data_IF_161756239355
#
_entry.id   IF_161756239355
#
_cell.length_a   1.000
_cell.length_b   1.000
_cell.length_c   1.000
_cell.angle_alpha   90.00
_cell.angle_beta   90.00
_cell.angle_gamma   90.00
#
_symmetry.space_group_name_H-M   'P 1'
#
loop_
_entity.id
_entity.type
_entity.pdbx_description
1 polymer ?
#
# COMPACT_ATOMS: atom_id res chain seq x y z
N UNK A 1 14.58 -15.39 -1.06
CA UNK A 1 14.22 -15.40 -1.35
C UNK A 1 13.78 -15.03 -1.55
N UNK A 2 13.72 -14.78 -1.64
CA UNK A 2 12.99 -14.53 -1.74
C UNK A 2 11.91 -14.21 -1.42
N UNK A 3 12.21 -13.69 -1.18
CA UNK A 3 10.65 -13.61 -0.62
C UNK A 3 10.57 -14.13 -1.69
N UNK A 4 10.53 -14.79 -2.32
CA UNK A 4 9.79 -14.83 -3.25
C UNK A 4 8.88 -15.74 -2.15
N UNK A 5 7.24 -16.04 -2.52
CA UNK A 5 6.41 -16.50 -2.27
C UNK A 5 6.41 -18.01 -3.00
N UNK A 6 6.68 -18.57 -2.17
CA UNK A 6 6.90 -20.56 -2.83
C UNK A 6 5.55 -20.92 -2.74
N UNK A 7 5.17 -21.99 -3.59
CA UNK A 7 3.70 -22.21 -3.75
C UNK A 7 3.61 -23.19 -2.41
N UNK A 8 4.56 -23.53 -1.50
CA UNK A 8 4.72 -24.42 -0.32
C UNK A 8 4.55 -23.47 0.56
N UNK A 9 4.59 -22.01 0.77
CA UNK A 9 3.69 -21.75 1.69
C UNK A 9 2.62 -21.29 1.84
N UNK A 10 2.45 -21.20 2.92
CA UNK A 10 1.07 -21.27 3.96
C UNK A 10 0.50 -19.65 3.25
N UNK A 11 -0.96 -20.11 2.39
CA UNK A 11 -1.27 -18.18 2.43
C UNK A 11 -1.35 -17.97 3.34
N UNK A 12 -1.87 -16.40 3.68
CA UNK A 12 -2.32 -15.63 4.72
C UNK A 12 -3.65 -15.66 4.63
N UNK A 13 -4.64 -15.90 5.20
CA UNK A 13 -6.00 -16.13 4.48
C UNK A 13 -6.22 -15.31 5.62
N UNK A 14 -6.16 -14.64 6.61
CA UNK A 14 -6.88 -13.92 7.27
C UNK A 14 -7.43 -13.04 6.50
N UNK A 15 -8.77 -12.23 6.31
CA UNK A 15 -9.41 -11.13 5.64
C UNK A 15 -8.55 -9.62 5.80
N UNK A 16 -8.31 -9.09 4.53
CA UNK A 16 -8.01 -8.19 4.88
C UNK A 16 -9.45 -6.55 4.59
N UNK A 17 -8.81 -6.41 5.58
CA UNK A 17 -10.13 -5.03 6.46
C UNK A 17 -9.46 -3.93 6.35
N UNK A 18 -10.06 -2.67 6.37
CA UNK A 18 -9.56 -1.55 6.55
C UNK A 18 -8.47 -1.30 7.71
N UNK A 19 -8.79 -1.79 9.16
CA UNK A 19 -8.07 -1.86 10.12
C UNK A 19 -6.57 -2.39 9.85
N UNK A 20 -6.69 -3.35 8.36
CA UNK A 20 -5.26 -4.14 8.48
C UNK A 20 -4.55 -2.90 7.82
N UNK A 21 -5.20 -1.89 6.96
CA UNK A 21 -4.85 -1.02 6.18
C UNK A 21 -4.29 -0.26 7.26
N UNK A 22 -5.09 0.11 8.07
CA UNK A 22 -4.56 1.04 8.82
C UNK A 22 -3.46 0.85 10.46
N UNK A 23 -3.56 -0.45 10.47
CA UNK A 23 -2.52 -0.83 11.33
C UNK A 23 -0.89 -0.60 10.74
N UNK A 24 -1.46 -1.59 9.08
CA UNK A 24 -0.27 -1.25 8.48
C UNK A 24 0.77 0.09 8.46
N UNK A 25 -0.10 0.88 7.84
CA UNK A 25 0.56 2.34 7.07
C UNK A 25 0.66 2.80 8.84
N UNK A 26 -0.04 2.78 9.95
CA UNK A 26 0.89 3.67 10.74
C UNK A 26 1.83 3.20 11.64
N UNK A 27 1.93 1.67 10.92
CA UNK A 27 3.52 0.89 11.79
C UNK A 27 4.40 1.84 10.88
N UNK A 28 4.31 2.44 10.07
CA UNK A 28 5.53 3.24 9.51
C UNK A 28 5.71 4.79 10.15
N UNK A 29 6.85 5.08 10.09
CA UNK A 29 7.41 6.23 11.10
C UNK A 29 6.79 7.68 10.08
N UNK A 30 6.12 8.32 10.83
CA UNK A 30 5.86 9.65 10.37
C UNK A 30 4.53 9.63 9.21
N UNK A 31 4.02 8.29 9.31
CA UNK A 31 2.87 8.20 9.12
C UNK A 31 1.58 8.34 9.75
N UNK A 32 0.50 9.94 9.10
CA UNK A 32 -0.06 10.16 9.58
C UNK A 32 -2.16 9.73 9.07
N UNK A 33 -3.27 9.27 9.70
CA UNK A 33 -4.20 9.56 9.21
C UNK A 33 -4.79 10.32 9.17
N UNK A 34 -5.51 10.95 8.11
CA UNK A 34 -6.67 11.87 8.26
C UNK A 34 -7.88 11.35 7.49
N UNK A 35 -8.32 12.61 6.40
CA UNK A 35 -9.30 12.27 5.65
C UNK A 35 -9.23 12.87 4.46
N UNK A 36 -9.47 12.44 3.37
CA UNK A 36 -9.56 13.26 1.92
C UNK A 36 -11.12 12.73 1.23
N UNK A 37 -11.49 13.74 1.03
CA UNK A 37 -13.48 13.03 0.42
C UNK A 37 -14.24 12.61 0.94
N UNK A 38 -13.74 13.07 2.28
CA UNK A 38 -14.79 12.20 3.42
C UNK A 38 -14.56 10.88 3.78
N UNK A 39 -13.18 10.07 3.34
CA UNK A 39 -12.87 8.91 3.42
C UNK A 39 -11.01 8.68 4.38
N UNK A 40 -10.89 7.99 5.04
CA UNK A 40 -10.13 7.61 5.56
C UNK A 40 -8.59 7.85 4.53
N UNK A 41 -7.60 8.52 4.88
CA UNK A 41 -6.46 8.67 4.24
C UNK A 41 -5.25 8.59 5.39
N UNK A 42 -3.74 8.07 4.32
CA UNK A 42 -2.86 8.26 5.00
C UNK A 42 -1.69 9.04 4.34
N UNK A 43 -1.29 10.06 4.97
CA UNK A 43 -0.24 10.41 4.10
C UNK A 43 1.48 10.75 5.07
N UNK A 44 2.69 10.91 4.55
CA UNK A 44 3.97 11.04 5.09
C UNK A 44 4.51 12.42 4.68
N UNK A 45 4.38 13.88 5.90
CA UNK A 45 4.80 14.84 5.31
C UNK A 45 4.42 15.64 4.00
N UNK A 46 2.59 15.70 4.50
CA UNK A 46 1.81 15.92 3.57
C UNK A 46 1.88 14.74 2.44
N UNK A 47 2.36 14.39 1.63
CA UNK A 47 2.86 13.26 0.40
C UNK A 47 1.25 12.12 0.52
N UNK A 48 0.66 12.11 -0.18
CA UNK A 48 -0.35 11.24 -0.12
C UNK A 48 -0.16 9.55 -0.10
N UNK A 49 0.01 8.40 0.75
CA UNK A 49 -0.20 6.86 0.63
C UNK A 49 -0.94 6.43 -0.11
N UNK A 50 -2.12 6.63 0.80
CA UNK A 50 -2.97 5.52 0.28
C UNK A 50 -4.66 6.24 0.73
N UNK A 51 -5.75 6.07 0.39
CA UNK A 51 -6.80 6.46 0.70
C UNK A 51 -8.19 5.09 0.61
N UNK A 52 -8.99 5.22 1.30
CA UNK A 52 -10.16 3.95 1.13
C UNK A 52 -10.97 5.26 0.13
N UNK A 53 -11.67 4.03 -0.93
CA UNK A 53 -12.68 4.65 -1.77
C UNK A 53 -14.11 4.36 -1.45
N UNK A 54 -14.80 5.38 -1.48
CA UNK A 54 -16.47 4.86 -0.50
C UNK A 54 -16.99 3.45 -1.08
N UNK A 55 -16.83 2.88 -2.50
CA UNK A 55 -16.88 1.14 -2.81
C UNK A 55 -15.51 0.39 -1.83
N UNK A 56 -15.27 0.78 -1.30
CA UNK A 56 -13.93 -0.31 -0.66
C UNK A 56 -12.55 -0.93 -0.46
N UNK A 57 -12.76 -0.49 -1.80
CA UNK A 57 -11.42 0.07 -2.86
C UNK A 57 -10.22 1.02 -2.16
N UNK A 58 -8.75 0.22 -1.64
CA UNK A 58 -8.46 1.10 -1.81
C UNK A 58 -7.29 1.72 -2.46
N UNK A 59 -6.77 3.41 -2.97
CA UNK A 59 -6.21 4.05 -3.60
C UNK A 59 -4.94 3.89 -2.83
N UNK A 60 -3.71 3.26 -3.63
CA UNK A 60 -2.47 3.73 -2.75
C UNK A 60 -1.34 4.01 -4.35
N UNK A 61 -0.66 4.51 -3.48
CA UNK A 61 0.46 5.21 -4.55
C UNK A 61 0.82 4.60 -4.92
N UNK A 62 1.68 4.63 -6.52
CA UNK A 62 2.75 3.21 -7.53
C UNK A 62 3.04 3.89 -7.89
N UNK A 63 4.13 3.88 -8.72
CA UNK A 63 5.05 4.16 -9.65
C UNK A 63 4.50 3.52 -11.17
N UNK A 64 4.22 4.18 -12.07
CA UNK A 64 3.23 4.00 -12.93
C UNK A 64 3.84 2.50 -13.65
N UNK A 65 5.15 2.12 -13.67
CA UNK A 65 5.72 0.83 -14.39
C UNK A 65 5.57 -0.47 -13.30
N UNK A 66 5.68 0.16 -11.93
CA UNK A 66 5.54 -0.97 -11.05
C UNK A 66 3.65 -1.19 -11.10
N UNK A 67 2.86 -0.25 -11.59
CA UNK A 67 1.35 -0.19 -12.00
C UNK A 67 1.14 -1.78 -12.24
N UNK A 68 1.63 -1.56 -13.46
CA UNK A 68 1.57 -2.30 -15.22
C UNK A 68 2.00 -3.58 -14.89
N UNK A 69 3.19 -3.78 -13.98
CA UNK A 69 3.77 -4.84 -13.58
C UNK A 69 2.47 -5.93 -12.66
N UNK A 70 2.40 -4.96 -12.06
CA UNK A 70 1.40 -5.89 -10.70
C UNK A 70 0.19 -5.92 -11.68
N UNK A 71 -0.73 -5.37 -12.14
CA UNK A 71 -2.21 -5.21 -12.57
C UNK A 71 -2.19 -6.37 -14.30
N UNK A 72 -1.19 -6.22 -14.41
CA UNK A 72 -0.95 -7.90 -15.88
C UNK A 72 -0.85 -8.96 -14.51
N UNK A 73 -0.12 -9.16 -13.55
CA UNK A 73 -0.30 -10.10 -12.86
C UNK A 73 -1.38 -10.60 -12.06
N UNK A 74 -2.17 -10.10 -11.78
CA UNK A 74 -3.33 -9.91 -10.70
C UNK A 74 -4.13 -8.80 -11.04
N UNK A 75 -5.15 -8.74 -11.93
CA UNK A 75 -5.50 -7.82 -12.02
C UNK A 75 -7.24 -7.96 -11.75
N UNK A 76 -7.22 -9.22 -11.11
CA UNK A 76 -8.67 -9.24 -9.98
C UNK A 76 -8.37 -8.62 -8.80
N UNK A 77 -7.11 -8.25 -7.86
CA UNK A 77 -6.28 -7.13 -7.40
C UNK A 77 -6.32 -5.93 -7.72
N UNK A 78 -5.47 -5.87 -8.63
CA UNK A 78 -5.17 -4.28 -9.18
C UNK A 78 -5.66 -3.91 -10.06
N UNK A 79 -6.47 -2.56 -10.32
CA UNK A 79 -6.67 -2.39 -11.37
C UNK A 79 -7.07 -0.64 -11.23
N UNK A 80 -7.29 0.48 -12.60
CA UNK A 80 -7.62 1.67 -12.03
C UNK A 80 -8.71 1.85 -13.11
N UNK A 81 -9.65 3.23 -12.50
CA UNK A 81 -10.22 3.42 -13.40
C UNK A 81 -9.74 4.96 -14.30
N UNK A 82 -10.53 5.48 -15.40
CA UNK A 82 -10.25 6.28 -16.18
C UNK A 82 -9.68 7.79 -15.43
N UNK A 83 -9.91 7.46 -14.37
CA UNK A 83 -9.64 9.03 -13.21
C UNK A 83 -8.57 8.72 -13.07
N UNK A 84 -7.61 7.31 -12.70
CA UNK A 84 -6.22 7.04 -12.02
C UNK A 84 -5.39 7.13 -13.06
N UNK A 85 -5.48 7.10 -14.58
CA UNK A 85 -4.77 6.57 -15.52
C UNK A 85 -3.56 7.36 -15.94
N UNK A 86 -3.72 8.86 -15.45
CA UNK A 86 -2.67 9.32 -15.89
C UNK A 86 -2.19 10.46 -14.05
N UNK A 87 -2.45 9.21 -13.00
CA UNK A 87 -1.71 9.90 -12.12
C UNK A 87 -1.10 8.40 -11.41
N UNK A 88 -0.16 8.35 -10.56
CA UNK A 88 0.80 7.15 -10.25
C UNK A 88 0.02 6.74 -8.91
N UNK A 89 -1.35 5.96 -9.17
CA UNK A 89 -2.06 5.50 -8.29
C UNK A 89 -2.70 4.42 -8.33
N UNK A 90 -3.05 3.50 -7.73
CA UNK A 90 -3.81 1.82 -8.47
C UNK A 90 -5.10 2.21 -6.85
N UNK A 91 -6.03 0.82 -7.56
CA UNK A 91 -7.00 0.62 -6.85
C UNK A 91 -6.66 -0.72 -6.45
N UNK A 92 -7.02 -0.99 -5.12
CA UNK A 92 -6.43 -2.56 -4.39
C UNK A 92 -7.90 -2.89 -4.20
N UNK A 93 -8.13 -3.99 -4.12
CA UNK A 93 -9.40 -4.88 -3.75
C UNK A 93 -8.91 -5.35 -2.82
N UNK A 94 -9.29 -5.01 -1.21
CA UNK A 94 -9.07 -5.52 -0.07
C UNK A 94 -9.51 -6.88 0.00
N UNK A 95 -10.73 -7.48 -0.48
CA UNK A 95 -11.16 -8.65 -0.44
C UNK A 95 -10.18 -9.29 -1.14
N UNK A 96 -9.14 -9.43 -1.97
CA UNK A 96 -8.48 -10.09 -2.95
C UNK A 96 -7.01 -9.97 -2.27
N UNK A 97 -6.66 -8.75 -2.12
CA UNK A 97 -5.03 -8.47 -1.66
C UNK A 97 -4.69 -9.42 -0.37
N UNK A 98 -3.21 -10.02 -0.91
CA UNK A 98 -2.71 -10.80 0.44
C UNK A 98 -2.14 -9.77 0.95
N UNK A 99 -1.96 -9.79 2.50
CA UNK A 99 -2.11 -8.75 3.48
C UNK A 99 -0.35 -8.50 3.62
N UNK A 100 0.70 -9.68 3.11
CA UNK A 100 1.87 -9.32 2.82
C UNK A 100 2.41 -8.12 1.65
N UNK A 101 1.81 -8.69 0.78
CA UNK A 101 1.57 -7.56 -0.76
C UNK A 101 1.21 -6.37 -0.49
N UNK A 102 -0.17 -6.25 0.42
CA UNK A 102 -0.12 -4.99 0.97
C UNK A 102 0.57 -4.31 1.64
N UNK A 103 1.16 -4.76 2.87
CA UNK A 103 2.31 -4.48 3.02
C UNK A 103 3.19 -3.66 2.61
N UNK A 104 3.82 -4.34 1.58
CA UNK A 104 5.40 -4.10 0.70
C UNK A 104 4.31 -3.20 0.06
N UNK A 105 3.17 -2.94 -0.74
CA UNK A 105 2.73 -1.38 -1.42
C UNK A 105 3.09 -0.56 -0.34
N UNK A 106 2.09 -0.28 0.55
CA UNK A 106 2.62 0.85 1.52
C UNK A 106 3.86 1.09 1.60
N UNK A 107 4.46 -0.15 2.46
CA UNK A 107 5.87 0.49 2.40
C UNK A 107 7.06 0.69 1.19
N UNK A 108 6.35 0.73 0.01
CA UNK A 108 7.03 1.14 -0.85
C UNK A 108 6.32 2.47 -1.21
N UNK A 109 5.65 2.94 -0.87
CA UNK A 109 4.94 3.71 -1.26
C UNK A 109 5.48 5.07 -0.43
N UNK A 110 5.65 4.36 1.19
CA UNK A 110 5.80 5.25 2.18
C UNK A 110 7.88 5.58 1.92
N UNK A 111 8.58 4.73 1.19
CA UNK A 111 9.78 4.68 1.23
C UNK A 111 10.29 6.02 -0.46
N UNK A 112 9.45 5.70 -1.37
CA UNK A 112 9.36 6.86 -1.92
C UNK A 112 8.94 8.24 -1.49
N UNK A 113 8.34 8.32 -0.41
CA UNK A 113 8.06 9.67 -0.43
C UNK A 113 8.45 10.42 1.53
N UNK A 114 9.14 9.31 2.32
CA UNK A 114 9.36 9.84 3.53
C UNK A 114 10.76 10.33 3.19
N UNK A 115 10.64 11.52 4.59
CA UNK A 115 12.82 11.77 4.24
C UNK A 115 13.51 11.01 4.76
N UNK A 116 14.42 11.78 4.31
CA UNK A 116 15.86 10.72 4.62
C UNK A 116 15.49 10.40 6.30
N UNK A 117 15.87 11.41 6.85
CA UNK A 117 15.61 11.16 8.67
C UNK A 117 14.34 9.92 8.93
N UNK A 118 13.40 9.83 8.27
CA UNK A 118 12.01 8.87 8.77
C UNK A 118 12.80 7.63 7.62
N UNK A 119 13.19 7.37 6.77
CA UNK A 119 13.82 6.48 5.93
C UNK A 119 15.19 5.65 7.28
N UNK A 120 15.70 6.49 7.88
CA UNK A 120 17.25 5.86 8.59
C UNK A 120 16.47 5.71 9.90
N UNK A 121 15.54 5.77 10.40
CA UNK A 121 14.94 5.77 11.66
C UNK A 121 14.14 3.84 11.62
N UNK A 122 13.71 4.19 10.62
CA UNK A 122 12.66 2.97 9.91
C UNK A 122 14.00 1.71 9.51
N UNK A 123 15.17 1.88 9.27
CA UNK A 123 16.33 1.09 8.88
C UNK A 123 17.06 0.64 10.33
N UNK A 124 17.03 1.72 11.56
CA UNK A 124 17.73 1.36 12.47
C UNK A 124 16.82 0.50 13.27
N UNK A 125 15.22 0.62 12.93
CA UNK A 125 14.82 -0.49 13.78
C UNK A 125 14.64 -1.89 13.37
N UNK A 126 14.84 -1.99 11.87
CA UNK A 126 14.96 -2.97 11.35
C UNK A 126 15.85 -3.49 12.11
N UNK A 127 17.54 -2.80 12.51
CA UNK A 127 18.64 -4.00 12.53
C UNK A 127 18.86 -4.24 13.99
N UNK A 128 17.35 -4.02 14.68
CA UNK A 128 17.45 -4.30 16.01
C UNK A 128 17.25 -5.48 16.14
#
# INVERSE_FOLDING_TARGET
>A
MSKSRTPSRVRNTEPVTFETVRRLALALPGVEEGKSWGTPAFRVGKKFLARLREDGDLVVRVEFAAREVLMGAAPETFHITDHYRDYPAMLVRLSKVDPDDLRDLLEEAWRRNASKKLLAEFEEGRDR
#
